data_IF_280116463095
#
_entry.id   IF_280116463095
#
_cell.length_a   1.000
_cell.length_b   1.000
_cell.length_c   1.000
_cell.angle_alpha   90.00
_cell.angle_beta   90.00
_cell.angle_gamma   90.00
#
_symmetry.space_group_name_H-M   'P 1'
#
loop_
_entity.id
_entity.type
_entity.pdbx_description
1 polymer ?
#
# COMPACT_ATOMS: atom_id res chain seq x y z
N UNK A 1 -12.14 -3.15 -16.74
CA UNK A 1 -10.95 -1.17 -16.49
C UNK A 1 -9.92 -2.19 -16.90
N UNK A 2 -8.93 -1.05 -17.40
CA UNK A 2 -7.49 -1.32 -16.88
C UNK A 2 -6.70 -0.26 -16.81
N UNK A 3 -5.38 -0.36 -16.17
CA UNK A 3 -4.37 1.05 -16.00
C UNK A 3 -3.37 0.30 -16.89
N UNK A 4 -2.50 1.67 -17.01
CA UNK A 4 -0.81 0.83 -17.93
C UNK A 4 -0.03 1.41 -16.93
N UNK A 5 -0.42 1.70 -15.25
CA UNK A 5 0.60 1.54 -14.62
C UNK A 5 1.19 0.45 -13.91
N UNK A 6 2.22 -0.50 -14.31
CA UNK A 6 2.67 -1.65 -13.97
C UNK A 6 2.52 -2.20 -12.27
N UNK A 7 3.09 -0.99 -11.95
CA UNK A 7 3.11 -0.57 -10.78
C UNK A 7 2.34 -1.42 -9.65
N UNK A 8 0.85 -1.21 -10.36
CA UNK A 8 -0.12 -1.83 -9.33
C UNK A 8 -0.19 -3.36 -9.44
N UNK A 9 0.40 -3.74 -9.99
CA UNK A 9 0.60 -5.31 -9.75
C UNK A 9 1.87 -5.79 -9.44
N UNK A 10 3.16 -4.87 -8.68
CA UNK A 10 4.03 -5.02 -8.15
C UNK A 10 4.05 -6.17 -6.88
N UNK A 11 4.76 -7.30 -7.54
CA UNK A 11 5.16 -8.11 -5.59
C UNK A 11 5.32 -7.30 -4.41
N UNK A 12 5.05 -7.46 -3.65
CA UNK A 12 4.82 -6.81 -2.16
C UNK A 12 6.12 -6.47 -2.34
N UNK A 13 6.98 -5.56 -1.35
CA UNK A 13 7.98 -4.81 -1.63
C UNK A 13 9.06 -5.41 -0.57
N UNK A 14 10.11 -5.47 -0.24
CA UNK A 14 10.82 -5.81 0.87
C UNK A 14 10.43 -5.60 1.78
N UNK A 15 10.30 -4.00 1.84
CA UNK A 15 9.28 -2.86 2.90
C UNK A 15 7.73 -3.28 3.51
N UNK A 16 7.34 -3.86 2.29
CA UNK A 16 5.86 -4.31 3.00
C UNK A 16 5.74 -5.38 3.72
N UNK A 17 6.67 -6.28 3.14
CA UNK A 17 6.93 -7.61 4.20
C UNK A 17 7.35 -7.38 5.08
N UNK A 18 8.49 -6.43 6.06
CA UNK A 18 9.11 -6.14 6.76
C UNK A 18 7.77 -5.39 7.96
N UNK A 19 7.44 -4.79 7.26
CA UNK A 19 5.85 -4.01 8.42
C UNK A 19 5.30 -4.99 8.34
N UNK A 20 5.02 -6.08 7.67
CA UNK A 20 4.07 -7.05 8.02
C UNK A 20 5.00 -8.16 8.99
N UNK A 21 5.79 -8.35 8.85
CA UNK A 21 6.74 -9.03 9.78
C UNK A 21 7.33 -8.35 10.97
N UNK A 22 7.76 -7.32 11.34
CA UNK A 22 7.55 -6.64 12.47
C UNK A 22 6.33 -6.52 13.21
N UNK A 23 4.44 -6.41 12.57
CA UNK A 23 3.72 -6.29 13.14
C UNK A 23 3.14 -7.67 13.54
N UNK A 24 3.68 -8.43 13.14
CA UNK A 24 3.43 -10.08 13.76
C UNK A 24 4.47 -9.75 15.21
N UNK A 25 5.45 -9.18 15.45
CA UNK A 25 6.46 -9.01 16.89
C UNK A 25 5.52 -7.85 17.80
N UNK A 26 4.63 -6.82 17.37
CA UNK A 26 3.92 -5.91 17.75
C UNK A 26 2.23 -6.40 18.58
N UNK A 27 2.07 -7.73 18.85
CA UNK A 27 0.23 -8.00 19.37
C UNK A 27 -0.49 -6.53 19.35
N UNK A 28 0.32 -5.88 20.55
CA UNK A 28 -0.27 -4.77 20.94
C UNK A 28 -1.19 -3.66 19.80
N UNK A 29 0.26 -3.87 18.40
CA UNK A 29 -0.65 -2.64 17.44
C UNK A 29 0.11 -1.52 17.65
N UNK A 30 1.23 -0.90 18.78
CA UNK A 30 1.61 -0.14 19.09
C UNK A 30 2.62 0.49 18.42
N UNK A 31 2.93 -0.07 16.96
CA UNK A 31 3.56 0.06 16.03
C UNK A 31 5.67 0.46 16.83
N UNK A 32 5.39 -0.24 17.84
CA UNK A 32 6.89 -0.64 18.06
C UNK A 32 7.67 -2.17 18.84
N UNK A 33 8.22 -2.25 19.01
CA UNK A 33 8.47 -3.73 19.60
C UNK A 33 10.03 -3.98 20.46
N UNK A 34 9.65 -5.01 21.32
CA UNK A 34 10.76 -4.72 22.46
C UNK A 34 12.30 -5.18 21.52
N UNK A 35 12.88 -4.40 21.85
CA UNK A 35 14.56 -3.98 21.05
C UNK A 35 15.68 -5.56 21.55
N UNK A 36 14.98 -6.70 22.55
CA UNK A 36 15.26 -8.08 22.61
C UNK A 36 14.78 -8.38 21.34
N UNK A 37 13.65 -8.10 20.51
CA UNK A 37 12.92 -8.75 19.52
C UNK A 37 13.07 -8.56 18.32
N UNK A 38 14.51 -7.85 18.04
CA UNK A 38 15.36 -7.31 16.90
C UNK A 38 15.49 -8.08 16.01
N UNK A 39 16.29 -9.10 17.06
CA UNK A 39 17.33 -10.28 16.48
C UNK A 39 16.19 -11.28 15.44
N UNK A 40 15.17 -11.58 16.07
CA UNK A 40 13.93 -12.43 15.94
C UNK A 40 13.43 -12.05 14.60
N UNK A 41 12.63 -10.69 14.43
CA UNK A 41 12.71 -9.38 13.35
C UNK A 41 13.61 -9.50 12.32
N UNK A 42 15.21 -9.70 12.10
CA UNK A 42 15.77 -9.20 11.02
C UNK A 42 16.01 -10.53 10.61
N UNK A 43 16.16 -12.01 11.44
CA UNK A 43 15.62 -13.46 11.28
C UNK A 43 14.96 -13.68 10.39
N UNK A 44 13.53 -13.46 10.50
CA UNK A 44 12.10 -13.39 9.75
C UNK A 44 12.30 -12.82 8.55
N UNK A 45 13.25 -11.60 8.58
CA UNK A 45 13.65 -11.43 7.58
C UNK A 45 14.64 -11.43 6.37
N UNK A 46 14.63 -12.20 6.70
CA UNK A 46 16.20 -13.09 5.91
C UNK A 46 17.30 -12.29 6.00
N UNK A 47 17.80 -10.87 6.72
CA UNK A 47 18.28 -10.18 7.07
C UNK A 47 19.43 -10.07 8.10
N UNK A 48 20.73 -9.68 8.10
CA UNK A 48 21.68 -9.78 8.78
C UNK A 48 21.02 -9.54 10.35
N UNK A 49 21.33 -10.92 10.92
CA UNK A 49 20.90 -11.65 12.78
C UNK A 49 22.23 -11.19 13.22
N UNK A 50 23.08 -11.28 13.00
CA UNK A 50 24.41 -11.44 13.44
C UNK A 50 24.51 -10.70 14.71
N UNK A 51 24.89 -11.60 16.06
CA UNK A 51 24.39 -11.16 17.06
C UNK A 51 25.79 -9.71 17.31
N UNK A 52 26.29 -9.40 16.88
CA UNK A 52 27.16 -8.29 16.72
C UNK A 52 26.81 -7.27 16.26
N UNK A 53 25.88 -7.53 15.06
CA UNK A 53 25.30 -6.65 14.57
C UNK A 53 23.90 -5.78 14.90
N UNK A 54 23.36 -7.17 15.08
CA UNK A 54 22.16 -6.42 15.99
C UNK A 54 22.32 -5.94 17.14
N UNK A 55 23.55 -5.86 18.08
CA UNK A 55 23.76 -5.07 18.81
C UNK A 55 24.08 -3.68 18.39
N UNK A 56 25.03 -3.34 17.07
CA UNK A 56 25.05 -2.57 16.85
C UNK A 56 24.31 -1.53 16.61
N UNK A 57 22.53 -2.35 15.91
CA UNK A 57 21.70 -2.02 15.45
C UNK A 57 20.60 -1.53 16.12
N UNK A 58 20.31 -2.28 17.20
CA UNK A 58 20.24 -1.87 18.72
C UNK A 58 20.17 -0.76 18.76
N UNK A 59 21.77 -0.46 19.20
CA UNK A 59 21.96 0.89 19.59
C UNK A 59 21.82 1.97 19.19
N UNK A 60 21.78 1.86 18.06
CA UNK A 60 21.62 3.12 16.28
C UNK A 60 19.98 3.16 16.79
N UNK A 61 18.92 2.07 16.71
CA UNK A 61 17.62 2.37 16.45
C UNK A 61 17.11 2.77 18.27
N UNK A 62 17.56 2.20 19.09
CA UNK A 62 17.39 2.63 20.40
C UNK A 62 18.33 3.71 21.33
N UNK A 63 18.59 4.80 20.52
CA UNK A 63 19.33 5.66 20.85
C UNK A 63 18.96 6.00 22.51
N UNK A 64 17.78 6.36 22.83
CA UNK A 64 17.59 6.47 23.69
C UNK A 64 17.48 5.56 25.35
N UNK A 65 17.88 4.81 24.73
CA UNK A 65 18.17 2.68 25.65
C UNK A 65 16.76 3.18 26.26
N UNK A 66 15.59 2.81 25.54
CA UNK A 66 14.14 3.32 26.11
C UNK A 66 14.03 1.38 25.99
N UNK A 67 14.71 0.87 25.44
CA UNK A 67 14.59 -0.56 25.36
C UNK A 67 13.32 -1.26 24.31
N UNK A 68 12.64 -0.04 23.56
CA UNK A 68 11.93 -0.07 22.03
C UNK A 68 12.29 0.32 20.83
N UNK A 69 12.24 -0.27 19.92
CA UNK A 69 12.30 0.27 18.72
C UNK A 69 11.21 0.45 17.97
N UNK A 70 11.17 1.31 16.93
CA UNK A 70 9.97 2.24 16.47
C UNK A 70 10.11 1.58 15.43
N UNK A 71 8.53 1.17 14.69
CA UNK A 71 8.89 0.62 13.39
C UNK A 71 8.85 1.68 12.16
N UNK A 72 8.79 2.96 12.66
CA UNK A 72 9.32 4.23 11.76
C UNK A 72 10.58 3.96 11.45
N UNK A 73 11.60 3.97 12.69
CA UNK A 73 13.05 4.08 13.24
C UNK A 73 13.73 2.74 12.23
N UNK A 74 12.93 1.60 12.35
CA UNK A 74 13.74 -0.10 11.26
C UNK A 74 13.50 0.43 10.09
N UNK A 75 11.92 0.79 9.72
CA UNK A 75 12.11 1.28 8.11
C UNK A 75 12.75 2.24 8.01
N UNK A 76 13.10 3.00 8.45
CA UNK A 76 13.99 4.30 8.01
C UNK A 76 15.31 3.85 7.77
N UNK A 77 15.80 3.15 8.70
CA UNK A 77 17.26 2.61 8.73
C UNK A 77 17.53 1.26 8.22
N UNK A 78 16.55 0.38 7.40
CA UNK A 78 16.88 -0.84 7.17
C UNK A 78 15.73 -0.61 5.85
N UNK A 79 15.07 0.41 5.03
CA UNK A 79 14.53 0.33 3.65
C UNK A 79 14.35 1.91 3.99
N UNK A 80 15.82 2.60 3.50
CA UNK A 80 15.05 4.49 3.27
C UNK A 80 14.54 4.63 2.21
N UNK A 81 14.88 4.06 1.17
CA UNK A 81 14.54 4.51 -0.77
C UNK A 81 13.38 3.75 -0.88
N UNK A 82 12.51 3.16 0.11
CA UNK A 82 10.85 2.62 -0.94
C UNK A 82 10.46 3.91 -0.78
N UNK A 83 9.83 4.62 -2.06
CA UNK A 83 9.28 5.09 -1.97
C UNK A 83 8.06 4.09 -2.73
N UNK A 84 6.95 4.08 -1.79
CA UNK A 84 5.46 3.49 -1.70
C UNK A 84 5.82 2.49 -3.54
N UNK A 85 5.69 1.45 -3.08
CA UNK A 85 5.49 0.34 -4.26
C UNK A 85 4.50 0.59 -5.47
N UNK A 86 3.25 1.25 -4.57
CA UNK A 86 2.21 2.18 -5.56
C UNK A 86 1.99 3.73 -5.52
N UNK A 87 2.34 4.02 -7.29
CA UNK A 87 1.76 5.33 -6.83
C UNK A 87 0.78 5.85 -6.37
N UNK A 88 0.56 7.00 -5.48
CA UNK A 88 -0.65 7.33 -4.92
C UNK A 88 -1.32 8.16 -5.57
N UNK A 89 -1.26 8.75 -6.77
CA UNK A 89 -2.47 8.72 -8.31
C UNK A 89 -2.09 7.88 -9.60
N UNK A 90 -2.72 6.91 -9.75
CA UNK A 90 -2.57 6.35 -11.21
C UNK A 90 -3.58 6.63 -12.05
N UNK A 91 -3.43 6.26 -13.53
CA UNK A 91 -4.51 6.74 -14.71
C UNK A 91 -5.43 5.39 -14.54
N UNK A 92 -7.02 5.12 -14.63
CA UNK A 92 -7.70 4.25 -14.80
C UNK A 92 -8.53 4.40 -16.08
N UNK A 93 -8.31 3.45 -16.84
CA UNK A 93 -9.15 3.45 -17.86
C UNK A 93 -10.33 2.36 -17.96
N UNK A 94 -11.61 2.93 -18.49
CA UNK A 94 -12.96 2.18 -18.62
C UNK A 94 -13.42 2.00 -19.86
N UNK A 95 -13.44 1.22 -19.84
CA UNK A 95 -13.55 0.34 -21.76
C UNK A 95 -15.28 0.40 -22.46
N UNK A 96 -16.20 0.61 -22.62
CA UNK A 96 -17.63 0.58 -22.80
C UNK A 96 -17.92 -0.57 -24.21
N UNK A 97 -17.36 -1.78 -24.12
CA UNK A 97 -17.36 -2.24 -25.09
C UNK A 97 -18.28 -3.57 -25.59
N UNK A 98 -19.60 -3.59 -24.21
CA UNK A 98 -20.56 -3.87 -24.46
C UNK A 98 -21.75 -2.81 -25.47
N UNK A 99 -22.49 -3.46 -26.12
CA UNK A 99 -23.01 -3.14 -27.69
C UNK A 99 -23.93 -2.24 -26.87
N UNK A 100 -24.53 -2.22 -25.29
CA UNK A 100 -25.57 -1.50 -24.58
C UNK A 100 -25.21 -0.43 -23.94
N UNK A 101 -23.21 -0.18 -23.96
CA UNK A 101 -23.26 1.27 -22.91
C UNK A 101 -22.77 2.36 -24.11
N UNK A 102 -23.15 1.62 -25.55
CA UNK A 102 -22.49 2.79 -26.61
C UNK A 102 -23.76 3.76 -27.21
N UNK A 103 -24.66 4.48 -26.64
CA UNK A 103 -26.06 5.43 -27.50
C UNK A 103 -24.75 6.13 -28.93
N UNK A 104 -23.91 5.89 -29.60
CA UNK A 104 -23.39 6.39 -30.80
C UNK A 104 -22.74 5.32 -31.33
N UNK A 105 -22.95 4.20 -31.00
CA UNK A 105 -22.84 3.19 -31.90
C UNK A 105 -20.57 2.96 -31.84
N UNK A 106 -20.32 4.02 -31.03
CA UNK A 106 -19.17 3.56 -31.01
C UNK A 106 -18.04 3.00 -29.79
N UNK A 107 -17.25 2.65 -29.44
CA UNK A 107 -16.35 2.29 -28.78
C UNK A 107 -15.47 3.27 -28.10
N UNK A 108 -15.67 3.76 -26.69
CA UNK A 108 -15.28 4.98 -26.37
C UNK A 108 -13.82 4.55 -24.83
N UNK A 109 -13.40 5.47 -24.71
CA UNK A 109 -12.79 4.96 -23.34
C UNK A 109 -12.68 6.42 -22.36
N UNK A 110 -14.05 5.82 -20.91
CA UNK A 110 -13.42 6.95 -20.18
C UNK A 110 -12.28 6.77 -19.39
N UNK A 111 -11.45 8.02 -19.16
CA UNK A 111 -10.23 8.23 -18.37
C UNK A 111 -10.61 8.33 -17.09
N UNK A 112 -10.28 7.85 -15.80
CA UNK A 112 -9.86 8.18 -14.45
C UNK A 112 -9.03 8.31 -13.91
N UNK A 113 -8.87 9.13 -12.83
CA UNK A 113 -7.71 9.98 -12.43
C UNK A 113 -7.95 9.32 -10.60
N UNK A 114 -7.38 8.24 -10.66
CA UNK A 114 -7.36 7.53 -9.20
C UNK A 114 -6.45 8.10 -8.58
N UNK A 115 -6.77 7.84 -7.00
CA UNK A 115 -6.11 8.20 -5.67
C UNK A 115 -6.32 7.61 -4.67
N UNK A 116 -5.04 6.70 -4.44
CA UNK A 116 -5.04 6.10 -2.71
C UNK A 116 -4.66 6.87 -1.95
N UNK A 117 -5.60 6.66 -0.58
CA UNK A 117 -5.72 7.69 0.30
C UNK A 117 -5.37 6.59 1.75
N UNK A 118 -4.41 7.89 2.49
CA UNK A 118 -3.58 6.50 3.42
C UNK A 118 -4.35 6.34 4.72
N UNK A 119 -6.05 6.48 4.47
CA UNK A 119 -7.10 6.51 5.32
C UNK A 119 -7.63 4.68 5.76
N UNK A 120 -7.22 4.10 7.06
CA UNK A 120 -8.29 3.20 7.44
C UNK A 120 -9.41 3.57 7.57
N UNK A 121 -10.23 4.82 7.60
CA UNK A 121 -11.40 4.82 7.13
C UNK A 121 -12.01 4.39 6.18
N UNK A 122 -12.91 3.35 6.09
CA UNK A 122 -13.72 3.26 4.94
C UNK A 122 -14.11 4.54 4.72
N UNK A 123 -13.83 5.03 3.52
CA UNK A 123 -14.57 6.26 3.21
C UNK A 123 -15.93 5.31 2.44
N UNK A 124 -17.18 5.23 2.54
CA UNK A 124 -18.62 4.76 2.26
C UNK A 124 -18.86 6.20 1.31
N UNK A 125 -18.18 6.91 0.30
CA UNK A 125 -18.67 7.99 -0.32
C UNK A 125 -19.25 7.47 -1.85
N UNK A 126 -20.72 7.61 -2.01
CA UNK A 126 -21.48 7.47 -3.15
C UNK A 126 -21.00 5.90 -4.11
N UNK A 127 -21.44 5.43 -3.39
CA UNK A 127 -21.09 3.92 -3.76
C UNK A 127 -21.65 3.75 -5.48
N UNK A 128 -21.28 3.68 -6.36
CA UNK A 128 -21.67 3.69 -7.47
C UNK A 128 -20.37 1.73 -7.88
N UNK A 129 -21.18 1.10 -8.35
CA UNK A 129 -20.70 -0.66 -8.80
C UNK A 129 -19.43 -0.25 -9.20
N UNK A 130 -18.79 0.70 -9.88
CA UNK A 130 -17.45 1.02 -10.02
C UNK A 130 -16.28 0.87 -9.27
N UNK A 131 -16.69 1.47 -8.18
CA UNK A 131 -15.70 2.41 -7.53
C UNK A 131 -16.18 1.44 -6.01
N UNK A 132 -17.06 0.29 -6.14
CA UNK A 132 -17.06 -1.00 -4.74
C UNK A 132 -16.61 -2.00 -5.28
N UNK A 133 -16.26 -2.42 -7.15
CA UNK A 133 -15.27 -3.25 -7.78
C UNK A 133 -13.71 -2.74 -7.30
N UNK A 134 -13.83 -1.76 -7.09
CA UNK A 134 -11.90 -1.03 -7.17
C UNK A 134 -11.96 -1.04 -5.88
N UNK A 135 -13.25 -0.83 -4.49
CA UNK A 135 -12.76 -0.97 -3.21
C UNK A 135 -12.44 -2.50 -2.55
N UNK A 136 -12.67 -3.39 -3.62
CA UNK A 136 -11.80 -4.78 -3.15
C UNK A 136 -10.57 -5.05 -3.16
N UNK A 137 -9.92 -4.36 -4.03
CA UNK A 137 -8.38 -4.18 -4.16
C UNK A 137 -7.95 -3.34 -3.34
N UNK A 138 -7.87 -1.92 -3.16
CA UNK A 138 -8.11 -0.75 -2.90
C UNK A 138 -9.32 0.03 -2.02
N UNK A 139 -8.74 -0.69 -0.92
CA UNK A 139 -9.90 -0.15 0.54
C UNK A 139 -10.24 1.08 0.13
N UNK A 140 -8.96 1.72 0.37
CA UNK A 140 -9.55 3.60 0.09
C UNK A 140 -8.70 4.33 -1.08
N UNK A 141 -9.77 3.78 -2.02
CA UNK A 141 -9.22 4.62 -3.80
C UNK A 141 -10.24 5.41 -3.84
N UNK A 142 -10.00 6.63 -4.67
CA UNK A 142 -11.34 7.54 -4.74
C UNK A 142 -10.83 7.23 -6.06
N UNK A 143 -11.65 8.04 -7.10
CA UNK A 143 -11.46 7.78 -8.56
C UNK A 143 -12.45 9.07 -9.09
N UNK A 144 -11.78 10.15 -9.61
CA UNK A 144 -12.37 11.19 -10.33
C UNK A 144 -12.38 11.01 -12.16
N UNK A 145 -13.72 10.83 -12.48
CA UNK A 145 -13.74 10.30 -14.17
C UNK A 145 -14.07 11.75 -14.67
N UNK A 146 -12.98 11.52 -16.06
CA UNK A 146 -12.95 12.65 -16.69
C UNK A 146 -14.64 13.08 -17.64
N UNK A 147 -14.78 13.98 -17.29
CA UNK A 147 -16.42 14.59 -18.02
C UNK A 147 -17.24 14.37 -16.83
N UNK A 148 -17.20 14.12 -15.74
CA UNK A 148 -17.80 14.07 -14.63
C UNK A 148 -19.15 12.89 -13.88
N UNK A 149 -19.10 12.38 -15.43
CA UNK A 149 -19.94 10.71 -15.23
C UNK A 149 -19.02 9.76 -15.07
N UNK A 150 -19.85 8.87 -13.72
CA UNK A 150 -19.53 7.47 -13.46
C UNK A 150 -19.66 6.24 -14.58
N UNK A 151 -19.07 5.90 -15.31
CA UNK A 151 -19.01 5.01 -16.32
C UNK A 151 -20.05 3.83 -15.48
N UNK A 152 -20.68 3.32 -16.77
CA UNK A 152 -21.78 2.14 -15.88
C UNK A 152 -21.66 0.68 -16.25
N UNK A 153 -21.12 -0.58 -15.30
CA UNK A 153 -20.66 -1.78 -15.47
C UNK A 153 -21.43 -2.36 -16.03
N UNK A 154 -22.53 -2.36 -16.77
CA UNK A 154 -23.50 -2.93 -18.09
C UNK A 154 -24.06 -2.10 -19.11
#
# INVERSE_FOLDING_TARGET
>A
MFSLERKLVSPETPSETARRVFKSFDPEGNNFISSVLLQDVLTALDLVSEPEYVDIMRKKLDSENLGIILLSSFMEEFFPEEKRSVPDVFTLYHYNGLARSSPSGKVEYCEGNAVLLECDVKCILESNSMLTCLQTKWPSIEVQWKGGITPSLN
#
